data_IF_113363335283
#
_entry.id   IF_113363335283
#
_cell.length_a   1.000
_cell.length_b   1.000
_cell.length_c   1.000
_cell.angle_alpha   90.00
_cell.angle_beta   90.00
_cell.angle_gamma   90.00
#
_symmetry.space_group_name_H-M   'P 1'
#
loop_
_entity.id
_entity.type
_entity.pdbx_description
1 polymer ?
#
# COMPACT_ATOMS: atom_id res chain seq x y z
N UNK A 1 24.30 8.48 -16.60
CA UNK A 1 23.38 7.35 -16.47
C UNK A 1 22.03 7.67 -16.02
N UNK A 2 21.15 6.99 -16.42
CA UNK A 2 19.90 6.43 -16.07
C UNK A 2 19.06 6.79 -14.68
N UNK A 3 18.52 7.64 -14.54
CA UNK A 3 18.03 7.90 -12.99
C UNK A 3 17.49 6.32 -12.34
N UNK A 4 17.49 6.34 -11.11
CA UNK A 4 16.82 5.39 -10.44
C UNK A 4 15.16 6.24 -9.76
N UNK A 5 14.40 5.37 -10.08
CA UNK A 5 12.99 5.59 -10.02
C UNK A 5 12.95 5.15 -8.52
N UNK A 6 11.61 5.66 -7.67
CA UNK A 6 10.93 4.63 -6.41
C UNK A 6 9.50 4.64 -6.41
N UNK A 7 9.42 3.56 -6.74
CA UNK A 7 7.93 3.46 -6.63
C UNK A 7 7.31 2.54 -5.57
N UNK A 8 5.97 3.21 -5.12
CA UNK A 8 5.03 2.54 -4.14
C UNK A 8 4.08 1.76 -5.35
N UNK A 9 4.47 -0.04 -5.36
CA UNK A 9 3.45 -0.34 -6.17
C UNK A 9 2.06 -0.36 -5.08
N UNK A 10 1.24 -0.01 -4.60
CA UNK A 10 -0.02 0.49 -4.08
C UNK A 10 -1.12 -0.64 -4.59
N UNK A 11 -1.96 -1.16 -3.68
CA UNK A 11 -2.96 -2.34 -3.74
C UNK A 11 -4.02 -1.51 -4.68
N UNK A 12 -4.27 -0.15 -4.53
CA UNK A 12 -5.72 0.02 -4.92
C UNK A 12 -4.72 1.61 -5.79
N UNK A 13 -3.71 1.92 -5.51
CA UNK A 13 -3.44 3.31 -6.22
C UNK A 13 -1.66 3.37 -6.20
N UNK A 14 -0.98 3.44 -7.50
CA UNK A 14 0.84 2.98 -7.60
C UNK A 14 1.29 4.71 -7.40
N UNK A 15 2.35 5.25 -6.82
CA UNK A 15 2.63 6.17 -7.08
C UNK A 15 4.37 6.22 -7.67
N UNK A 16 4.73 7.35 -8.23
CA UNK A 16 6.32 7.08 -8.93
C UNK A 16 7.33 8.51 -8.30
N UNK A 17 8.42 8.31 -7.87
CA UNK A 17 8.98 9.82 -7.81
C UNK A 17 10.36 9.44 -8.20
N UNK A 18 11.49 10.62 -8.47
CA UNK A 18 12.40 10.34 -8.66
C UNK A 18 13.27 11.67 -8.08
N UNK A 19 14.60 10.98 -7.95
CA UNK A 19 15.53 12.71 -6.94
C UNK A 19 15.99 13.67 -8.02
N UNK A 20 15.23 14.81 -7.84
CA UNK A 20 15.79 16.23 -8.59
C UNK A 20 16.11 16.98 -7.78
N UNK A 21 17.63 17.51 -8.08
CA UNK A 21 18.24 18.84 -6.81
C UNK A 21 18.60 17.98 -5.73
N UNK A 22 18.45 17.15 -5.05
CA UNK A 22 18.63 16.40 -4.14
C UNK A 22 17.50 16.16 -3.42
N UNK A 23 16.06 16.55 -3.95
CA UNK A 23 14.85 16.48 -3.40
C UNK A 23 14.20 15.12 -4.43
N UNK A 24 13.31 14.43 -3.52
CA UNK A 24 12.21 13.64 -4.12
C UNK A 24 10.80 14.17 -4.86
N UNK A 25 10.44 14.38 -5.99
CA UNK A 25 9.89 14.84 -6.76
C UNK A 25 9.39 13.76 -7.33
N UNK A 26 7.19 13.71 -7.28
CA UNK A 26 6.50 12.74 -7.35
C UNK A 26 6.22 13.00 -8.89
N UNK A 27 6.77 12.33 -10.25
CA UNK A 27 6.64 12.11 -11.27
C UNK A 27 5.00 11.65 -11.35
N UNK A 28 4.22 13.03 -12.20
CA UNK A 28 3.46 13.06 -13.19
C UNK A 28 2.95 11.94 -13.93
N UNK A 29 1.48 11.35 -14.23
CA UNK A 29 1.66 10.00 -15.30
C UNK A 29 0.75 11.33 -16.19
N UNK A 30 0.94 10.37 -17.42
CA UNK A 30 0.14 10.67 -19.02
C UNK A 30 -1.05 11.40 -18.84
N UNK A 31 -1.82 11.21 -17.83
CA UNK A 31 -2.99 12.21 -17.60
C UNK A 31 -3.05 12.96 -17.29
N UNK A 32 -1.66 13.59 -16.20
CA UNK A 32 -1.49 14.72 -15.22
C UNK A 32 -1.89 14.25 -13.69
N UNK A 33 -1.92 13.16 -13.61
CA UNK A 33 -2.64 13.28 -11.53
C UNK A 33 -1.28 12.26 -11.09
N UNK A 34 -0.80 12.21 -9.92
CA UNK A 34 0.29 12.11 -8.91
C UNK A 34 0.29 10.75 -8.90
N UNK A 35 -0.98 9.87 -8.55
CA UNK A 35 -0.79 9.12 -8.81
C UNK A 35 -1.18 7.69 -10.04
N UNK A 36 -1.56 6.82 -9.68
CA UNK A 36 -1.78 5.71 -10.94
C UNK A 36 -2.89 4.66 -10.27
N UNK A 37 -4.00 4.37 -10.87
CA UNK A 37 -5.21 3.53 -10.18
C UNK A 37 -3.85 2.22 -10.62
N UNK A 38 -3.84 0.81 -9.74
CA UNK A 38 -3.48 -0.16 -9.78
C UNK A 38 -4.77 -1.23 -10.18
N UNK A 39 -5.36 -0.83 -11.64
CA UNK A 39 -5.98 -1.27 -12.09
C UNK A 39 -5.62 -1.36 -13.70
N UNK A 40 -6.04 -3.10 -14.05
CA UNK A 40 -5.79 -3.47 -15.53
C UNK A 40 -7.56 -4.12 -16.06
N UNK A 41 -7.30 -3.33 -17.37
CA UNK A 41 -8.90 -4.04 -18.05
C UNK A 41 -7.94 -4.41 -19.38
N UNK A 42 -8.83 -5.53 -20.32
CA UNK A 42 -8.67 -6.40 -21.15
C UNK A 42 -9.75 -6.06 -22.01
N UNK A 43 -9.75 -5.45 -23.23
CA UNK A 43 -10.47 -5.24 -24.12
C UNK A 43 -11.34 -6.37 -24.91
N UNK A 44 -12.09 -6.15 -25.69
CA UNK A 44 -12.83 -7.24 -26.60
C UNK A 44 -12.08 -7.54 -27.45
N UNK A 45 -11.15 -6.29 -27.81
CA UNK A 45 -10.02 -6.36 -29.38
C UNK A 45 -8.80 -6.66 -28.61
N UNK A 46 -8.32 -6.70 -27.55
CA UNK A 46 -7.27 -6.99 -27.54
C UNK A 46 -6.75 -6.21 -26.96
N UNK A 47 -6.58 -5.18 -26.74
CA UNK A 47 -6.16 -4.04 -26.39
C UNK A 47 -5.64 -4.06 -24.86
N UNK A 48 -5.00 -3.84 -24.15
CA UNK A 48 -4.56 -3.49 -22.45
C UNK A 48 -4.79 -1.81 -22.01
N UNK A 49 -5.50 -2.01 -21.14
CA UNK A 49 -5.69 -0.36 -20.86
C UNK A 49 -5.03 -0.30 -19.49
N UNK A 50 -4.45 0.35 -18.87
CA UNK A 50 -3.69 0.36 -17.13
C UNK A 50 -3.95 1.69 -16.76
N UNK A 51 -3.93 1.79 -15.08
CA UNK A 51 -4.19 3.11 -14.61
C UNK A 51 -6.06 3.72 -14.87
N UNK A 52 -5.85 5.26 -14.84
CA UNK A 52 -7.38 5.42 -15.13
C UNK A 52 -8.12 5.50 -16.37
N UNK A 53 -7.32 4.82 -17.44
CA UNK A 53 -8.33 4.08 -18.61
C UNK A 53 -8.72 2.70 -17.98
N UNK A 54 -8.26 1.95 -17.33
CA UNK A 54 -8.53 1.13 -17.24
C UNK A 54 -9.50 0.76 -16.12
N UNK A 55 -9.70 1.49 -14.62
CA UNK A 55 -10.60 2.04 -13.93
C UNK A 55 -12.16 2.39 -14.01
N UNK A 56 -11.92 3.07 -15.39
CA UNK A 56 -13.29 3.72 -15.83
C UNK A 56 -13.98 2.47 -17.06
N UNK A 57 -13.03 1.10 -16.81
CA UNK A 57 -13.88 -0.03 -17.68
C UNK A 57 -14.22 -0.88 -16.46
N UNK A 58 -14.18 -0.81 -15.34
CA UNK A 58 -14.64 -1.54 -14.14
C UNK A 58 -16.21 -1.56 -14.14
N UNK A 59 -17.18 -0.78 -14.86
CA UNK A 59 -18.59 -0.64 -14.82
C UNK A 59 -19.07 -1.19 -15.80
N UNK A 60 -18.38 -1.61 -16.86
CA UNK A 60 -19.04 -1.79 -18.43
C UNK A 60 -17.74 -2.96 -18.93
N UNK A 61 -17.12 -3.58 -18.15
CA UNK A 61 -16.31 -4.46 -18.77
C UNK A 61 -15.74 -5.55 -17.19
N UNK A 62 -16.24 -5.72 -16.26
CA UNK A 62 -15.85 -5.99 -14.61
C UNK A 62 -15.44 -7.39 -15.05
N UNK A 63 -15.53 -8.16 -15.94
CA UNK A 63 -15.36 -9.61 -15.72
C UNK A 63 -13.40 -9.52 -16.56
N UNK A 64 -13.38 -8.18 -17.24
CA UNK A 64 -11.95 -8.58 -18.23
C UNK A 64 -11.23 -7.09 -17.14
N UNK A 65 -11.91 -6.65 -16.16
CA UNK A 65 -10.56 -5.86 -15.32
C UNK A 65 -10.34 -6.20 -13.93
N UNK A 66 -9.10 -5.98 -14.03
CA UNK A 66 -8.46 -6.73 -12.46
C UNK A 66 -8.30 -5.52 -11.67
N UNK A 67 -8.30 -5.33 -10.35
CA UNK A 67 -8.47 -4.47 -9.50
C UNK A 67 -7.10 -5.48 -8.10
N UNK A 68 -6.64 -4.56 -7.76
CA UNK A 68 -6.58 -5.52 -6.11
C UNK A 68 -5.63 -6.34 -5.97
N UNK A 69 -4.78 -6.77 -7.24
CA UNK A 69 -4.05 -7.78 -7.29
C UNK A 69 -3.10 -7.75 -6.35
N UNK A 70 -2.31 -6.97 -6.08
CA UNK A 70 -1.48 -6.91 -4.82
C UNK A 70 -1.94 -7.88 -3.79
N UNK A 71 -2.95 -7.96 -3.35
CA UNK A 71 -3.89 -8.89 -2.32
C UNK A 71 -3.54 -10.41 -2.81
N UNK A 72 -2.87 -10.85 -3.64
CA UNK A 72 -2.62 -12.12 -4.18
C UNK A 72 -1.38 -12.47 -4.79
N UNK A 73 -0.10 -11.39 -4.40
CA UNK A 73 0.96 -11.48 -4.79
C UNK A 73 1.20 -13.00 -3.71
N UNK A 74 2.45 -13.19 -4.13
CA UNK A 74 3.17 -14.38 -3.94
C UNK A 74 2.20 -16.08 -3.71
N UNK A 75 0.53 -15.87 -4.27
CA UNK A 75 0.22 -17.00 -3.98
C UNK A 75 -0.19 -17.70 -5.59
N UNK A 76 -0.84 -18.86 -5.37
CA UNK A 76 -1.09 -19.66 -6.73
C UNK A 76 -2.44 -19.23 -7.27
N UNK A 77 -3.21 -17.73 -6.87
CA UNK A 77 -4.33 -16.85 -7.98
C UNK A 77 -3.44 -16.80 -9.13
N UNK A 78 -4.99 -17.21 -9.93
CA UNK A 78 -4.89 -16.65 -11.62
C UNK A 78 -6.30 -15.84 -12.41
N UNK A 79 -5.76 -14.89 -12.80
CA UNK A 79 -6.71 -14.64 -13.72
C UNK A 79 -6.97 -15.00 -14.97
N UNK A 80 -8.03 -15.45 -15.44
CA UNK A 80 -8.53 -15.71 -16.10
C UNK A 80 -8.82 -14.81 -17.84
N UNK A 81 -8.42 -14.51 -18.47
CA UNK A 81 -8.77 -13.86 -19.79
C UNK A 81 -8.32 -14.50 -20.65
N UNK A 82 -9.03 -14.40 -22.15
CA UNK A 82 -9.25 -14.90 -23.23
C UNK A 82 -7.71 -16.01 -23.40
N UNK A 83 -8.64 -17.20 -22.37
CA UNK A 83 -7.81 -18.18 -22.01
C UNK A 83 -6.69 -18.45 -21.82
N UNK A 84 -6.18 -17.65 -21.14
CA UNK A 84 -4.62 -17.15 -20.54
C UNK A 84 -5.07 -16.88 -18.67
N UNK A 85 -4.26 -17.89 -18.29
CA UNK A 85 -3.94 -17.99 -16.97
C UNK A 85 -2.84 -17.00 -16.63
N UNK A 86 -3.06 -15.48 -16.03
CA UNK A 86 -2.16 -14.12 -15.40
C UNK A 86 -2.13 -14.06 -13.94
N UNK A 87 -1.09 -14.67 -13.67
CA UNK A 87 -0.20 -14.59 -12.02
C UNK A 87 -0.17 -13.17 -11.89
N UNK A 88 -0.48 -12.54 -10.33
CA UNK A 88 -0.31 -11.59 -9.71
C UNK A 88 0.71 -11.35 -10.03
N UNK A 89 1.83 -11.14 -10.59
CA UNK A 89 3.27 -10.68 -10.72
C UNK A 89 2.83 -10.38 -12.40
N UNK A 90 2.19 -10.84 -13.31
CA UNK A 90 2.01 -10.21 -14.49
C UNK A 90 1.06 -9.45 -14.83
N UNK A 91 0.11 -9.81 -13.98
CA UNK A 91 -0.90 -8.38 -14.00
C UNK A 91 -0.39 -6.91 -12.90
N UNK A 92 0.57 -7.38 -12.22
CA UNK A 92 1.46 -6.16 -11.36
C UNK A 92 2.74 -5.55 -12.58
N UNK A 93 2.99 -6.46 -13.25
CA UNK A 93 4.85 -5.98 -14.53
C UNK A 93 3.52 -4.92 -15.45
N UNK A 94 2.34 -5.00 -15.35
CA UNK A 94 1.41 -4.42 -16.46
C UNK A 94 1.29 -2.74 -16.01
N UNK A 95 1.09 -2.86 -14.88
CA UNK A 95 1.25 -1.25 -14.10
C UNK A 95 2.34 -1.05 -14.19
N UNK A 96 3.16 -1.68 -13.51
CA UNK A 96 4.92 -1.52 -13.49
C UNK A 96 5.47 -0.62 -14.87
N UNK A 97 4.43 -1.34 -16.22
CA UNK A 97 5.21 -1.07 -17.25
C UNK A 97 4.70 0.31 -18.00
N UNK A 98 3.36 0.67 -17.57
CA UNK A 98 3.00 2.28 -17.54
C UNK A 98 3.75 2.85 -16.64
N UNK A 99 3.82 2.96 -15.42
CA UNK A 99 4.40 3.45 -14.68
C UNK A 99 6.38 4.04 -15.19
N UNK A 100 6.42 3.02 -15.65
CA UNK A 100 8.06 3.42 -16.16
C UNK A 100 7.98 3.90 -17.52
N UNK A 101 6.90 3.64 -18.44
CA UNK A 101 6.73 4.84 -19.52
C UNK A 101 6.36 6.00 -19.00
N UNK A 102 5.44 6.21 -17.62
CA UNK A 102 4.69 7.72 -18.00
C UNK A 102 6.33 8.76 -16.91
N UNK A 103 7.58 7.79 -16.25
CA UNK A 103 9.00 8.32 -16.01
C UNK A 103 9.46 8.18 -17.07
N UNK A 104 9.79 7.57 -18.09
CA UNK A 104 10.36 7.73 -19.38
C UNK A 104 10.12 8.94 -20.13
N UNK A 105 9.00 9.36 -20.39
CA UNK A 105 8.30 10.16 -20.60
C UNK A 105 8.70 11.65 -19.97
N UNK A 106 8.58 11.59 -18.76
CA UNK A 106 8.58 12.63 -17.96
C UNK A 106 10.28 13.11 -17.83
N UNK A 107 11.36 12.02 -17.68
CA UNK A 107 12.40 12.32 -17.70
C UNK A 107 13.16 12.40 -18.97
N UNK A 108 12.83 12.84 -20.28
CA UNK A 108 12.74 12.30 -21.64
C UNK A 108 14.26 11.42 -21.72
N UNK A 109 14.13 10.00 -20.93
CA UNK A 109 15.79 9.34 -20.78
C UNK A 109 14.81 8.30 -20.62
N UNK A 110 15.28 6.75 -21.52
CA UNK A 110 15.10 5.39 -20.96
C UNK A 110 15.03 5.39 -19.03
N UNK A 111 14.49 4.40 -18.49
CA UNK A 111 14.24 4.43 -17.13
C UNK A 111 14.26 2.95 -17.12
N UNK A 112 15.66 2.11 -16.29
CA UNK A 112 16.15 0.86 -16.49
C UNK A 112 16.09 0.08 -15.26
N UNK A 113 16.05 1.31 -14.13
CA UNK A 113 16.12 1.04 -12.93
C UNK A 113 15.45 1.48 -11.53
N UNK A 114 15.11 0.29 -10.92
CA UNK A 114 13.82 1.32 -9.96
C UNK A 114 14.09 0.85 -7.91
N UNK A 115 13.49 1.17 -7.35
CA UNK A 115 13.68 0.55 -5.90
C UNK A 115 11.82 0.86 -6.07
N UNK A 116 11.41 -0.76 -5.49
CA UNK A 116 10.05 -0.74 -5.34
C UNK A 116 9.88 -0.82 -3.54
N UNK A 117 8.48 -0.71 -3.30
CA UNK A 117 8.10 -1.12 -1.73
C UNK A 117 7.20 -2.00 -1.70
N UNK A 118 7.06 -2.61 -0.65
CA UNK A 118 6.04 -4.03 -0.29
C UNK A 118 5.92 -2.80 0.97
N UNK A 119 4.46 -4.00 1.56
CA UNK A 119 4.15 -3.99 2.70
C UNK A 119 5.46 -4.58 3.91
N UNK A 120 5.58 -3.71 5.42
CA UNK A 120 6.17 -4.50 5.83
C UNK A 120 5.87 -5.81 6.50
N UNK A 121 5.29 -6.26 6.34
CA UNK A 121 4.42 -8.01 6.79
C UNK A 121 4.35 -8.85 5.40
N UNK A 122 4.56 -8.05 4.82
CA UNK A 122 4.55 -9.42 3.43
C UNK A 122 6.06 -10.13 3.59
N UNK A 123 6.00 -11.34 3.47
CA UNK A 123 6.71 -12.97 3.36
C UNK A 123 7.31 -12.59 1.92
N UNK A 124 8.49 -13.48 2.32
CA UNK A 124 9.19 -14.10 1.24
C UNK A 124 9.13 -14.08 -0.12
N UNK A 125 7.51 -14.97 -0.55
CA UNK A 125 7.23 -15.35 -1.64
C UNK A 125 6.61 -14.26 -2.12
N UNK A 126 5.94 -13.20 -1.19
CA UNK A 126 5.31 -11.89 -1.61
C UNK A 126 6.11 -10.83 -1.91
N UNK A 127 7.63 -10.64 -1.50
CA UNK A 127 8.69 -10.05 -1.83
C UNK A 127 9.00 -10.58 -3.54
N UNK A 128 9.43 -11.54 -3.36
CA UNK A 128 10.05 -12.13 -4.81
C UNK A 128 8.79 -11.78 -5.88
N UNK A 129 7.93 -12.42 -5.62
CA UNK A 129 6.93 -12.09 -6.19
C UNK A 129 6.42 -10.82 -7.14
N UNK A 130 6.89 -9.54 -5.75
CA UNK A 130 6.80 -8.07 -6.42
C UNK A 130 8.62 -7.68 -7.24
N UNK A 131 9.30 -8.77 -7.00
CA UNK A 131 10.37 -8.06 -7.65
C UNK A 131 11.07 -8.91 -8.73
N UNK A 132 10.09 -9.85 -8.91
CA UNK A 132 9.73 -10.39 -10.36
C UNK A 132 8.90 -9.70 -11.30
N UNK A 133 7.46 -9.41 -10.85
CA UNK A 133 7.10 -7.93 -11.49
C UNK A 133 7.35 -6.37 -11.84
N UNK A 134 8.73 -6.37 -11.37
CA UNK A 134 9.61 -5.32 -11.63
C UNK A 134 10.13 -6.20 -12.90
N UNK A 135 11.10 -6.82 -12.68
CA UNK A 135 12.02 -7.86 -13.94
C UNK A 135 11.17 -8.18 -15.16
N UNK A 136 9.87 -8.51 -14.89
CA UNK A 136 8.60 -8.59 -16.02
C UNK A 136 8.45 -7.47 -16.85
N UNK A 137 8.39 -5.95 -16.13
CA UNK A 137 8.45 -4.87 -16.85
C UNK A 137 9.39 -4.39 -17.70
N UNK A 138 10.61 -5.18 -16.82
CA UNK A 138 11.37 -4.69 -18.20
C UNK A 138 12.63 -4.01 -16.52
N UNK A 139 12.47 -3.45 -15.66
CA UNK A 139 13.04 -2.93 -14.76
C UNK A 139 14.20 -4.03 -13.82
N UNK A 140 15.42 -3.38 -13.66
CA UNK A 140 16.31 -3.51 -12.68
C UNK A 140 16.06 -3.30 -11.76
N UNK A 141 15.28 -4.48 -10.97
CA UNK A 141 15.19 -4.01 -9.17
C UNK A 141 16.01 -4.01 -7.85
N UNK A 142 16.37 -2.80 -7.71
CA UNK A 142 17.57 -2.70 -7.53
C UNK A 142 17.67 -2.87 -5.57
N UNK A 143 16.86 -2.56 -5.30
CA UNK A 143 16.04 -3.13 -3.77
C UNK A 143 14.43 -3.03 -3.75
N UNK A 144 13.90 -3.59 -3.12
CA UNK A 144 13.14 -3.97 -2.22
C UNK A 144 12.81 -3.48 -0.93
N UNK A 145 11.91 -2.55 -0.80
CA UNK A 145 11.95 -1.65 0.81
C UNK A 145 10.85 -1.85 1.34
N UNK A 146 10.45 -1.68 2.55
CA UNK A 146 8.81 -1.72 3.18
C UNK A 146 9.02 -0.39 3.18
N UNK A 147 7.32 -0.15 3.04
CA UNK A 147 6.43 1.14 3.13
C UNK A 147 6.69 1.56 4.10
N UNK A 148 6.59 1.23 5.28
CA UNK A 148 6.97 2.42 6.34
C UNK A 148 7.98 2.74 6.71
N UNK A 149 8.82 2.00 6.15
CA UNK A 149 10.74 2.74 6.13
C UNK A 149 10.55 3.76 5.30
N UNK A 150 10.22 3.91 4.37
CA UNK A 150 10.11 4.43 3.03
C UNK A 150 9.64 5.77 3.39
N UNK A 151 8.45 5.44 3.81
CA UNK A 151 7.75 7.25 4.51
C UNK A 151 8.42 7.58 5.53
N UNK A 152 9.36 6.74 6.49
CA UNK A 152 10.14 7.09 7.73
C UNK A 152 11.34 7.96 7.22
N UNK A 153 11.93 7.60 6.14
CA UNK A 153 13.12 7.91 4.85
C UNK A 153 12.31 9.56 4.35
N UNK A 154 11.18 9.15 4.01
CA UNK A 154 10.73 10.98 3.28
C UNK A 154 10.22 12.18 4.53
N UNK A 155 10.15 11.72 5.85
CA UNK A 155 9.96 11.90 6.75
C UNK A 155 11.28 12.82 7.66
N UNK A 156 12.14 12.20 7.56
CA UNK A 156 13.51 12.07 8.32
C UNK A 156 14.28 13.39 6.87
N UNK A 157 14.21 13.53 6.08
CA UNK A 157 15.29 14.19 5.10
C UNK A 157 14.63 15.61 5.76
N UNK A 158 13.43 16.04 6.01
CA UNK A 158 13.66 17.60 6.74
C UNK A 158 12.97 17.37 8.44
N UNK A 159 13.67 16.27 9.09
CA UNK A 159 13.55 15.90 10.61
C UNK A 159 14.50 15.51 10.59
N UNK A 160 16.07 16.03 11.28
CA UNK A 160 17.58 15.47 11.98
C UNK A 160 17.48 15.18 12.76
N UNK A 161 16.56 15.54 14.15
CA UNK A 161 16.82 15.33 15.62
C UNK A 161 15.84 14.02 16.13
N UNK A 162 16.93 13.08 16.45
CA UNK A 162 17.01 11.98 17.36
C UNK A 162 15.76 11.82 17.76
N UNK A 163 14.66 10.98 17.14
CA UNK A 163 13.47 10.27 17.67
C UNK A 163 12.79 9.45 17.14
N UNK A 164 12.21 8.76 18.08
CA UNK A 164 11.28 7.17 17.87
C UNK A 164 10.23 7.90 17.20
N UNK A 165 9.40 6.94 15.80
CA UNK A 165 8.60 7.32 15.19
C UNK A 165 7.38 6.38 15.31
N UNK A 166 6.14 6.37 15.18
CA UNK A 166 5.06 5.28 14.95
C UNK A 166 4.77 5.53 13.43
N UNK A 167 4.92 4.72 12.50
CA UNK A 167 4.49 4.71 11.21
C UNK A 167 3.07 3.90 11.34
N UNK A 168 1.84 4.74 11.11
CA UNK A 168 0.57 3.69 10.93
C UNK A 168 0.36 4.25 9.35
N UNK A 169 0.15 2.45 8.71
CA UNK A 169 -0.19 3.10 7.23
C UNK A 169 -1.44 1.84 7.14
N UNK A 170 -2.34 2.82 6.61
CA UNK A 170 -3.22 2.10 6.33
C UNK A 170 -3.69 2.01 4.77
N UNK A 171 -3.34 1.20 3.93
CA UNK A 171 -3.53 1.14 2.79
C UNK A 171 -4.94 0.79 1.93
N UNK A 172 -5.35 0.73 0.59
CA UNK A 172 -6.44 0.08 -0.38
C UNK A 172 -6.69 -1.47 0.56
N UNK A 173 -5.32 -2.31 0.48
CA UNK A 173 -5.17 -3.53 1.09
C UNK A 173 -4.58 -4.28 2.51
N UNK A 174 -4.01 -3.81 2.56
CA UNK A 174 -3.12 -3.88 3.80
C UNK A 174 -2.69 -2.36 5.09
N UNK A 175 -3.12 -3.04 6.60
CA UNK A 175 -2.40 -2.21 7.40
C UNK A 175 -1.01 -2.63 7.41
N UNK A 176 -0.22 -1.77 7.49
CA UNK A 176 1.14 -2.04 8.51
C UNK A 176 1.38 -1.10 9.47
N UNK A 177 2.09 -1.43 10.55
CA UNK A 177 2.54 -0.31 11.85
C UNK A 177 3.97 -0.47 12.10
N UNK A 178 5.04 -0.12 11.90
CA UNK A 178 6.05 -0.02 12.41
C UNK A 178 6.87 1.33 13.30
N UNK A 179 7.58 0.96 14.17
CA UNK A 179 8.63 2.04 15.32
C UNK A 179 9.63 2.10 14.65
N UNK A 180 10.33 3.49 14.65
CA UNK A 180 11.04 3.59 13.80
C UNK A 180 11.95 4.42 14.56
N UNK A 181 13.22 4.22 14.80
CA UNK A 181 14.18 5.07 15.50
C UNK A 181 15.04 5.99 14.71
N UNK A 182 15.01 7.10 14.33
CA UNK A 182 16.21 7.92 13.74
C UNK A 182 16.95 8.67 14.62
N UNK A 183 18.00 8.78 13.95
CA UNK A 183 19.50 8.89 14.80
C UNK A 183 20.18 9.12 14.03
N UNK A 184 20.91 10.33 14.01
CA UNK A 184 22.66 10.77 12.79
C UNK A 184 22.21 9.96 11.42
N UNK A 185 21.34 10.62 10.99
CA UNK A 185 20.93 9.87 9.24
C UNK A 185 20.79 8.16 9.25
N UNK A 186 20.66 7.17 10.48
CA UNK A 186 20.40 6.16 10.78
C UNK A 186 18.90 5.54 10.89
N UNK A 187 18.34 5.00 9.98
CA UNK A 187 17.11 4.50 10.25
C UNK A 187 16.27 3.37 10.88
N UNK A 188 16.42 3.07 12.10
CA UNK A 188 16.20 1.89 12.73
C UNK A 188 15.01 1.13 13.08
N UNK A 189 14.53 0.58 12.36
CA UNK A 189 13.09 -0.42 12.60
C UNK A 189 13.11 -1.12 14.11
N UNK A 190 12.56 -0.83 15.23
CA UNK A 190 12.74 -1.66 16.03
C UNK A 190 11.56 -2.69 16.30
N UNK A 191 10.05 -2.67 15.70
CA UNK A 191 9.44 -3.46 15.46
C UNK A 191 8.19 -3.36 14.43
N UNK A 192 7.93 -4.35 14.18
CA UNK A 192 6.77 -3.59 13.14
C UNK A 192 5.80 -5.32 13.26
N UNK A 193 4.23 -4.87 12.75
CA UNK A 193 3.39 -5.68 13.13
C UNK A 193 2.09 -5.09 11.62
N UNK A 194 1.11 -5.81 11.80
CA UNK A 194 0.29 -5.89 10.31
C UNK A 194 -0.64 -6.73 10.20
N UNK A 195 -1.53 -6.37 9.37
CA UNK A 195 -2.93 -7.76 8.61
C UNK A 195 -2.52 -7.08 7.18
N UNK A 196 -1.96 -8.17 6.85
CA UNK A 196 -2.59 -8.30 4.77
C UNK A 196 -3.13 -8.60 3.90
N UNK A 197 -4.44 -8.43 4.84
CA UNK A 197 -5.60 -8.19 4.49
C UNK A 197 -6.57 -7.18 5.05
N UNK A 198 -6.56 -6.39 5.63
CA UNK A 198 -7.13 -5.35 5.94
C UNK A 198 -6.54 -3.99 5.02
N UNK A 199 -8.06 -3.03 4.85
CA UNK A 199 -7.41 -1.92 4.21
C UNK A 199 -8.68 -1.23 3.29
N UNK A 200 -8.81 -0.39 2.83
CA UNK A 200 -9.67 0.50 2.02
C UNK A 200 -11.12 -0.11 1.26
N UNK A 201 -9.81 -1.51 0.88
CA UNK A 201 -10.99 -2.57 0.23
C UNK A 201 -12.38 -3.07 1.15
N UNK A 202 -11.73 -3.43 2.26
CA UNK A 202 -12.88 -3.99 3.07
C UNK A 202 -13.78 -2.63 3.05
N UNK A 203 -13.36 -1.90 3.62
CA UNK A 203 -14.38 -0.75 4.18
C UNK A 203 -15.83 -0.62 3.10
N UNK A 204 -14.88 -0.09 1.76
CA UNK A 204 -15.89 -0.53 0.51
C UNK A 204 -16.73 -1.77 0.61
N UNK A 205 -16.52 -2.92 0.74
CA UNK A 205 -16.75 -4.01 0.77
C UNK A 205 -18.58 -3.67 2.00
N UNK A 206 -17.99 -2.96 3.11
CA UNK A 206 -19.39 -3.42 4.21
C UNK A 206 -20.18 -1.67 3.04
N UNK A 207 -20.07 -1.29 2.66
CA UNK A 207 -20.66 -0.57 2.12
C UNK A 207 -21.85 -0.89 1.02
N UNK A 208 -20.99 -1.91 0.35
CA UNK A 208 -21.26 -2.61 -0.73
C UNK A 208 -22.48 -3.96 -0.51
N UNK A 209 -21.95 -4.27 0.65
CA UNK A 209 -22.86 -5.46 1.58
C UNK A 209 -24.42 -4.64 1.70
N UNK A 210 -24.14 -3.44 2.74
CA UNK A 210 -25.78 -2.61 2.92
C UNK A 210 -26.15 -2.65 1.51
N UNK A 211 -25.97 -1.91 1.00
CA UNK A 211 -26.26 -0.91 -0.37
C UNK A 211 -27.10 -2.21 -1.44
N UNK A 212 -26.56 -3.54 -1.26
CA UNK A 212 -26.87 -4.87 -1.34
C UNK A 212 -28.24 -5.13 -1.29
N UNK A 213 -28.03 -5.31 0.60
CA UNK A 213 -29.33 -5.44 1.34
C UNK A 213 -30.19 -4.64 1.31
N UNK A 214 -29.49 -3.45 1.02
CA UNK A 214 -31.02 -2.13 1.10
C UNK A 214 -31.87 -2.45 -0.66
N UNK A 215 -31.28 -2.79 -1.27
CA UNK A 215 -31.47 -3.08 -2.45
C UNK A 215 -32.50 -4.09 -2.89
N UNK A 216 -32.13 -5.16 -2.32
CA UNK A 216 -33.03 -6.46 -1.98
C UNK A 216 -33.96 -6.31 -0.91
N UNK A 217 -34.49 -5.50 0.25
CA UNK A 217 -35.18 -5.33 0.86
C UNK A 217 -36.51 -4.71 0.07
N UNK A 218 -35.94 -3.18 -0.88
CA UNK A 218 -37.01 -2.28 -1.38
C UNK A 218 -37.10 -2.93 -2.85
N UNK A 219 -36.11 -3.14 -3.84
CA UNK A 219 -37.07 -3.50 -4.81
C UNK A 219 -37.10 -5.35 -5.22
N UNK A 220 -36.52 -5.85 -3.77
CA UNK A 220 -36.58 -7.55 -4.30
C UNK A 220 -35.85 -8.67 -4.97
N UNK A 221 -34.78 -7.45 -5.85
CA UNK A 221 -33.82 -7.66 -7.10
C UNK A 221 -32.29 -7.83 -6.38
N UNK A 222 -31.36 -9.04 -6.60
CA UNK A 222 -30.53 -9.51 -6.30
C UNK A 222 -29.60 -9.15 -7.40
N UNK A 223 -28.56 -7.61 -6.82
CA UNK A 223 -27.69 -7.27 -7.54
C UNK A 223 -26.23 -8.42 -7.46
N UNK A 224 -26.36 -9.42 -6.63
CA UNK A 224 -25.11 -9.88 -6.73
C UNK A 224 -24.52 -10.71 -7.78
N UNK A 225 -25.86 -10.97 -8.57
CA UNK A 225 -26.31 -12.22 -9.44
C UNK A 225 -25.72 -11.26 -11.38
N UNK A 226 -25.64 -9.92 -11.28
CA UNK A 226 -25.32 -9.07 -12.24
C UNK A 226 -23.56 -8.88 -11.79
N UNK A 227 -22.58 -9.04 -12.73
CA UNK A 227 -21.08 -8.81 -12.75
C UNK A 227 -20.81 -7.03 -12.67
N UNK A 228 -21.91 -6.31 -13.91
CA UNK A 228 -21.54 -4.97 -14.78
C UNK A 228 -22.58 -4.27 -13.14
N UNK A 229 -23.44 -4.77 -12.71
CA UNK A 229 -23.92 -3.75 -11.32
C UNK A 229 -23.15 -3.64 -10.34
N UNK A 230 -22.57 -5.07 -9.81
CA UNK A 230 -21.67 -5.29 -8.47
C UNK A 230 -20.58 -4.08 -9.22
N UNK A 231 -19.75 -4.27 -10.36
CA UNK A 231 -18.59 -3.28 -10.57
C UNK A 231 -18.83 -1.69 -10.41
N UNK A 232 -20.11 -1.61 -10.88
CA UNK A 232 -20.74 -0.23 -11.11
C UNK A 232 -20.82 0.27 -8.80
N UNK A 233 -21.52 -0.25 -7.97
CA UNK A 233 -21.84 -0.45 -7.07
C UNK A 233 -20.24 -0.26 -6.65
N UNK A 234 -19.32 -0.82 -6.61
CA UNK A 234 -18.09 -1.12 -5.97
C UNK A 234 -17.28 0.75 -6.17
N UNK A 235 -17.51 0.79 -7.56
CA UNK A 235 -17.14 1.84 -8.02
C UNK A 235 -17.68 3.30 -6.91
N UNK A 236 -19.07 2.92 -6.27
CA UNK A 236 -19.79 3.70 -5.87
C UNK A 236 -19.48 3.72 -4.47
N UNK A 237 -19.07 3.12 -4.10
CA UNK A 237 -18.87 2.73 -2.38
C UNK A 237 -17.36 3.41 -2.54
N UNK A 238 -16.70 2.74 -3.48
CA UNK A 238 -15.45 3.30 -2.91
C UNK A 238 -15.41 5.24 -3.03
N UNK A 239 -16.12 5.77 -3.70
CA UNK A 239 -16.34 7.51 -3.89
C UNK A 239 -17.22 7.93 -2.43
N UNK A 240 -18.22 6.83 -2.27
CA UNK A 240 -19.14 7.64 -1.16
C UNK A 240 -17.97 7.44 0.27
N UNK A 241 -17.06 6.36 0.39
CA UNK A 241 -16.06 6.25 1.04
C UNK A 241 -15.46 7.67 1.18
N UNK A 242 -14.95 8.15 -0.12
CA UNK A 242 -13.85 9.21 -0.05
C UNK A 242 -14.47 10.39 0.42
N UNK A 243 -16.12 10.87 -0.10
CA UNK A 243 -16.85 11.97 0.30
C UNK A 243 -17.05 11.65 1.63
N UNK A 244 -17.31 10.64 2.57
CA UNK A 244 -17.19 10.85 3.93
C UNK A 244 -15.83 11.28 5.03
N UNK A 245 -15.19 10.93 4.28
CA UNK A 245 -14.12 11.77 4.96
C UNK A 245 -14.12 13.44 4.87
N UNK A 246 -14.51 13.36 4.14
CA UNK A 246 -15.04 15.05 4.52
C UNK A 246 -16.44 15.40 4.85
N UNK A 247 -17.38 15.02 4.04
CA UNK A 247 -19.18 15.45 4.50
C UNK A 247 -19.59 14.49 5.41
N UNK A 248 -20.55 15.01 6.17
CA UNK A 248 -21.66 13.89 6.89
C UNK A 248 -22.11 12.67 6.59
N UNK A 249 -22.62 12.78 4.87
CA UNK A 249 -23.39 11.87 4.45
C UNK A 249 -22.97 11.71 2.83
N UNK A 250 -22.82 10.60 2.06
CA UNK A 250 -22.44 10.62 0.87
C UNK A 250 -24.17 10.05 0.26
N UNK A 251 -24.07 10.14 -0.96
CA UNK A 251 -25.49 9.70 -1.55
C UNK A 251 -25.07 8.78 -2.54
N UNK A 252 -25.23 7.51 -2.73
CA UNK A 252 -24.78 6.43 -3.73
C UNK A 252 -26.59 6.51 -4.31
N UNK A 253 -26.29 7.31 -5.53
CA UNK A 253 -26.61 7.08 -7.20
C UNK A 253 -26.35 6.01 -8.43
N UNK A 254 -26.98 5.13 -8.21
CA UNK A 254 -26.83 4.47 -9.63
C UNK A 254 -28.14 4.25 -10.48
N UNK A 255 -28.66 5.04 -11.24
CA UNK A 255 -29.53 4.36 -12.15
C UNK A 255 -29.50 3.34 -12.90
N UNK A 256 -30.49 2.71 -13.58
CA UNK A 256 -30.65 2.03 -14.15
C UNK A 256 -29.84 0.91 -14.15
N UNK A 257 -29.92 0.35 -12.53
CA UNK A 257 -28.63 -0.42 -11.97
C UNK A 257 -29.07 -1.94 -12.07
N UNK A 258 -30.36 -2.31 -12.17
CA UNK A 258 -31.25 -3.55 -12.73
C UNK A 258 -31.76 -3.68 -13.35
N UNK A 259 -32.73 -4.22 -13.93
CA UNK A 259 -33.97 -4.52 -14.67
C UNK A 259 -35.10 -5.62 -14.23
N UNK A 260 -36.13 -5.22 -13.51
CA UNK A 260 -37.00 -5.98 -12.80
C UNK A 260 -37.92 -5.98 -14.39
N UNK A 261 -39.32 -6.87 -13.60
CA UNK A 261 -40.34 -7.71 -14.84
C UNK A 261 -41.13 -6.27 -14.83
N UNK A 262 -41.21 -5.33 -14.19
CA UNK A 262 -42.22 -3.82 -14.23
C UNK A 262 -40.91 -3.05 -14.08
N UNK A 263 -39.86 -3.47 -15.13
CA UNK A 263 -39.25 -1.83 -15.82
C UNK A 263 -37.65 -1.93 -15.06
N UNK A 264 -37.13 -0.77 -15.03
CA UNK A 264 -35.76 -0.49 -14.79
C UNK A 264 -35.90 0.10 -13.21
N UNK A 265 -34.88 -0.26 -12.55
CA UNK A 265 -34.71 -0.37 -11.04
C UNK A 265 -33.28 1.03 -10.60
N UNK A 266 -33.54 1.79 -9.93
CA UNK A 266 -32.44 2.84 -9.74
C UNK A 266 -32.10 2.12 -8.15
N UNK A 267 -30.88 2.84 -7.72
CA UNK A 267 -30.30 2.55 -6.55
C UNK A 267 -30.39 4.02 -6.25
N UNK A 268 -30.92 4.68 -5.28
CA UNK A 268 -30.80 5.74 -4.53
C UNK A 268 -30.64 5.43 -2.94
N UNK A 269 -29.55 5.73 -2.18
CA UNK A 269 -29.56 5.66 -1.03
C UNK A 269 -28.51 6.63 -0.08
N UNK A 270 -29.31 7.00 0.10
CA UNK A 270 -28.33 8.29 1.51
C UNK A 270 -27.81 7.46 2.70
N UNK A 271 -25.85 7.68 3.03
CA UNK A 271 -25.08 6.72 3.77
C UNK A 271 -24.74 7.96 4.72
N UNK A 272 -24.63 7.95 6.24
CA UNK A 272 -24.21 9.27 6.79
C UNK A 272 -22.71 8.44 7.46
N UNK A 273 -22.14 9.32 7.79
CA UNK A 273 -21.14 9.14 8.52
C UNK A 273 -21.33 8.55 9.81
N UNK A 274 -21.72 8.12 10.64
CA UNK A 274 -22.05 7.54 11.83
C UNK A 274 -22.57 5.94 11.57
N UNK A 275 -23.38 5.86 10.75
CA UNK A 275 -23.63 4.82 9.87
C UNK A 275 -22.81 3.81 9.39
N UNK A 276 -22.21 4.50 8.42
CA UNK A 276 -20.48 3.90 7.74
C UNK A 276 -19.36 3.58 9.08
N UNK A 277 -19.09 4.56 9.99
CA UNK A 277 -18.47 4.28 11.33
C UNK A 277 -19.06 2.79 12.04
N UNK A 278 -20.06 3.22 12.07
CA UNK A 278 -20.75 1.78 12.98
C UNK A 278 -20.22 0.69 12.39
N UNK A 279 -20.98 0.45 11.01
CA UNK A 279 -20.40 -0.96 10.20
C UNK A 279 -19.60 -1.17 9.58
N UNK A 280 -18.32 -0.57 10.02
CA UNK A 280 -16.86 -0.40 10.10
C UNK A 280 -16.25 -0.60 10.97
N UNK A 281 -16.72 -0.85 12.39
CA UNK A 281 -16.17 -0.79 13.43
C UNK A 281 -15.18 -1.69 13.45
N UNK A 282 -15.47 -2.63 13.57
CA UNK A 282 -14.84 -4.17 14.04
C UNK A 282 -13.42 -4.14 12.84
N UNK A 283 -13.48 -3.40 11.73
CA UNK A 283 -12.10 -3.24 10.70
C UNK A 283 -11.15 -2.29 11.59
N UNK A 284 -11.55 -1.30 11.77
CA UNK A 284 -11.28 -0.49 12.39
C UNK A 284 -10.29 -0.80 13.78
N UNK A 285 -10.85 -1.69 14.35
CA UNK A 285 -10.63 -2.40 16.21
C UNK A 285 -9.21 -3.65 15.08
N UNK A 286 -9.61 -4.11 14.51
CA UNK A 286 -8.60 -4.97 13.80
C UNK A 286 -6.90 -4.53 14.02
N UNK A 287 -6.96 -2.73 14.08
CA UNK A 287 -5.63 -1.96 14.24
C UNK A 287 -4.82 -2.17 14.93
N UNK A 288 -5.55 -2.01 16.01
CA UNK A 288 -5.38 -2.02 18.05
C UNK A 288 -4.38 -3.24 18.22
N UNK A 289 -4.27 -4.15 17.72
CA UNK A 289 -3.77 -5.15 18.09
C UNK A 289 -2.52 -5.20 18.14
N UNK A 290 -2.32 -4.93 16.58
CA UNK A 290 -0.87 -4.76 16.06
C UNK A 290 0.01 -3.24 16.85
N UNK A 291 -0.86 -2.43 16.61
CA UNK A 291 -0.18 -1.39 17.31
C UNK A 291 0.07 -1.35 18.56
N UNK A 292 -0.55 -2.51 19.63
CA UNK A 292 0.08 -2.74 20.93
C UNK A 292 0.64 -3.59 21.16
N UNK A 293 1.18 -4.49 20.31
CA UNK A 293 2.46 -5.23 19.33
C UNK A 293 3.29 -4.59 19.45
N UNK A 294 3.40 -4.05 18.15
CA UNK A 294 4.62 -3.27 17.84
C UNK A 294 5.01 -2.10 19.44
N UNK A 295 4.43 -1.50 20.15
CA UNK A 295 4.78 -1.15 21.32
C UNK A 295 5.33 -1.68 22.33
N UNK A 296 4.99 -3.40 22.68
CA UNK A 296 5.40 -3.83 23.35
C UNK A 296 6.45 -4.66 23.00
N UNK A 297 7.09 -4.73 21.84
CA UNK A 297 7.83 -5.68 21.01
C UNK A 297 9.13 -4.94 20.82
N UNK A 298 9.02 -3.30 20.65
CA UNK A 298 9.90 -2.19 20.88
C UNK A 298 9.91 -1.76 22.07
N UNK A 299 10.03 -2.41 23.73
CA UNK A 299 9.97 -1.91 24.67
C UNK A 299 9.48 -0.52 24.74
N UNK A 300 8.66 -0.01 24.28
CA UNK A 300 8.17 1.69 24.51
C UNK A 300 6.36 1.53 24.65
N UNK A 301 6.52 2.51 25.29
CA UNK A 301 5.29 3.12 25.68
C UNK A 301 4.38 4.33 24.82
N UNK A 302 3.47 4.72 24.22
CA UNK A 302 3.06 5.43 23.43
C UNK A 302 3.72 6.83 23.58
N UNK A 303 3.59 7.03 24.94
CA UNK A 303 4.59 8.35 25.86
C UNK A 303 5.80 8.89 25.19
N UNK A 304 6.60 7.74 24.67
CA UNK A 304 7.95 8.20 24.08
C UNK A 304 8.25 8.21 23.01
N UNK A 305 7.22 8.24 21.98
CA UNK A 305 6.83 8.10 21.18
C UNK A 305 7.16 10.00 20.57
N UNK A 306 7.85 10.26 19.17
CA UNK A 306 8.31 11.94 18.71
C UNK A 306 7.15 11.97 18.00
N UNK A 307 6.29 11.25 17.19
CA UNK A 307 6.06 11.45 16.15
C UNK A 307 5.25 10.14 16.01
N UNK A 308 4.03 10.43 15.60
CA UNK A 308 3.19 9.32 14.93
C UNK A 308 2.53 9.82 13.68
N UNK A 309 2.85 9.13 12.38
CA UNK A 309 3.13 9.17 10.98
C UNK A 309 1.70 8.29 9.93
N UNK A 310 0.75 8.98 9.66
CA UNK A 310 -0.30 8.29 8.71
C UNK A 310 0.05 8.21 7.45
N UNK A 311 -0.42 6.95 6.98
CA UNK A 311 0.34 6.40 5.64
C UNK A 311 -0.73 5.80 4.83
N UNK A 312 -0.83 5.48 3.60
CA UNK A 312 -2.07 5.15 2.87
C UNK A 312 -3.00 6.21 3.36
N UNK A 313 -4.08 6.23 1.65
CA UNK A 313 -5.27 6.30 1.89
C UNK A 313 -6.43 6.61 2.37
N UNK A 314 -6.30 5.30 3.30
CA UNK A 314 -7.52 4.90 4.16
C UNK A 314 -6.85 5.83 5.51
N UNK A 315 -6.07 6.39 5.72
CA UNK A 315 -5.65 6.92 7.20
C UNK A 315 -6.67 9.02 6.87
N UNK A 316 -6.93 8.91 5.97
CA UNK A 316 -7.75 10.20 5.83
C UNK A 316 -9.48 9.88 6.47
N UNK A 317 -10.04 8.58 6.80
CA UNK A 317 -11.64 8.34 7.43
C UNK A 317 -11.36 9.16 8.99
N UNK A 318 -11.95 9.78 9.17
CA UNK A 318 -11.84 10.87 10.54
C UNK A 318 -12.07 9.91 11.41
N UNK A 319 -12.51 8.84 11.38
CA UNK A 319 -12.40 7.30 12.51
C UNK A 319 -10.91 6.43 13.04
N UNK A 320 -10.38 6.77 11.58
CA UNK A 320 -8.67 6.11 11.97
C UNK A 320 -8.13 7.54 12.75
N UNK A 321 -8.38 8.62 12.55
CA UNK A 321 -7.18 9.51 13.39
C UNK A 321 -7.98 9.61 14.67
N UNK A 322 -9.05 9.61 14.37
CA UNK A 322 -9.81 9.31 16.04
C UNK A 322 -8.98 8.43 16.68
N UNK A 323 -9.48 6.84 16.61
CA UNK A 323 -8.42 5.91 17.31
C UNK A 323 -7.29 5.81 17.39
N UNK A 324 -6.00 6.60 16.24
CA UNK A 324 -4.83 6.38 16.98
C UNK A 324 -4.77 7.52 17.65
N UNK A 325 -5.29 8.66 17.73
CA UNK A 325 -5.45 9.46 18.98
C UNK A 325 -5.68 8.97 20.36
N UNK A 326 -7.07 8.71 20.62
CA UNK A 326 -7.45 7.53 21.47
C UNK A 326 -6.20 6.54 22.10
N UNK A 327 -5.77 5.90 21.07
CA UNK A 327 -4.70 5.09 21.32
C UNK A 327 -3.60 4.87 21.77
N UNK A 328 -2.82 6.03 21.33
CA UNK A 328 -1.35 6.20 21.37
C UNK A 328 -1.22 7.75 22.57
N UNK A 329 -2.61 8.90 22.35
CA UNK A 329 -2.72 10.01 23.19
C UNK A 329 -1.90 11.21 22.88
N UNK A 330 -1.84 11.07 21.33
CA UNK A 330 -0.75 11.97 20.81
C UNK A 330 -1.60 12.35 19.53
N UNK A 331 -1.45 13.87 19.03
CA UNK A 331 -2.14 14.09 17.23
C UNK A 331 -1.27 13.24 16.31
N UNK A 332 -1.73 12.85 15.43
CA UNK A 332 -0.83 12.47 14.25
C UNK A 332 -0.65 13.96 13.33
N UNK A 333 0.77 13.22 12.91
CA UNK A 333 1.31 14.24 11.72
C UNK A 333 0.76 14.05 10.79
N UNK A 334 0.45 15.78 9.61
CA UNK A 334 0.02 15.73 8.60
C UNK A 334 1.01 16.53 8.19
N UNK A 335 2.29 16.23 8.11
CA UNK A 335 3.27 17.02 7.30
C UNK A 335 4.07 16.24 6.06
N UNK A 336 3.30 14.89 5.71
CA UNK A 336 3.46 14.08 4.41
C UNK A 336 2.14 14.08 3.87
N UNK A 337 2.32 13.59 2.46
CA UNK A 337 0.77 13.47 1.55
C UNK A 337 0.76 12.05 1.94
N UNK A 338 0.18 11.59 2.45
CA UNK A 338 0.18 9.63 2.95
C UNK A 338 0.16 8.78 1.34
N UNK A 339 -0.50 9.49 0.31
CA UNK A 339 -0.11 9.05 -0.41
C UNK A 339 0.81 8.80 -2.09
N UNK A 340 2.04 9.95 -1.70
CA UNK A 340 3.05 10.37 -2.46
C UNK A 340 4.49 9.68 -1.27
N UNK A 341 4.23 9.74 0.04
CA UNK A 341 5.45 9.65 0.91
C UNK A 341 6.29 8.27 0.67
N UNK A 342 5.55 7.44 0.18
CA UNK A 342 6.49 5.72 0.10
C UNK A 342 6.96 5.83 -1.12
N UNK A 343 6.50 6.94 -2.25
CA UNK A 343 7.21 6.77 -3.32
C UNK A 343 8.57 7.60 -3.39
N UNK A 344 8.56 8.80 -2.18
CA UNK A 344 9.24 9.73 -2.30
C UNK A 344 10.81 9.46 -1.31
N UNK A 345 10.14 8.27 -0.40
CA UNK A 345 11.52 7.41 0.44
C UNK A 345 11.88 6.45 -0.46
N UNK A 346 11.21 6.26 -1.26
CA UNK A 346 11.91 4.88 -2.39
C UNK A 346 12.86 5.67 -3.21
N UNK A 347 12.43 6.87 -3.92
CA UNK A 347 13.09 7.42 -4.82
C UNK A 347 14.38 8.00 -3.90
N UNK A 348 14.60 8.47 -2.48
CA UNK A 348 15.81 8.36 -1.98
C UNK A 348 16.51 7.46 -2.02
N UNK A 349 16.09 6.17 -1.42
CA UNK A 349 16.78 5.35 -0.90
C UNK A 349 17.35 5.13 -2.76
N UNK A 350 16.90 5.00 -4.07
CA UNK A 350 16.86 4.89 -5.49
C UNK A 350 18.36 5.77 -5.64
N UNK A 351 18.32 7.23 -5.25
CA UNK A 351 19.48 8.26 -5.33
C UNK A 351 20.37 7.84 -4.60
N UNK A 352 20.15 7.20 -3.57
CA UNK A 352 21.39 7.37 -2.33
C UNK A 352 22.21 5.88 -3.46
N UNK A 353 21.84 4.69 -3.61
CA UNK A 353 22.36 3.69 -4.00
C UNK A 353 22.58 4.17 -5.79
N UNK A 354 22.91 4.63 -6.45
CA UNK A 354 23.45 5.47 -7.45
C UNK A 354 24.31 6.45 -7.35
N UNK A 355 24.49 6.59 -5.92
CA UNK A 355 25.45 8.05 -5.47
C UNK A 355 26.24 7.47 -4.31
N UNK A 356 26.25 6.26 -4.46
CA UNK A 356 27.77 5.31 -3.97
C UNK A 356 26.93 5.62 -2.39
N UNK A 357 25.51 5.78 -1.74
CA UNK A 357 25.48 6.21 -0.66
C UNK A 357 25.31 7.28 0.10
N UNK A 358 25.34 8.47 -1.08
CA UNK A 358 25.29 10.02 -0.81
C UNK A 358 24.32 10.42 -1.84
N UNK A 359 23.45 11.48 -1.38
CA UNK A 359 21.93 11.96 -2.00
C UNK A 359 23.01 13.30 -3.14
N UNK A 360 23.22 13.16 -4.16
CA UNK A 360 23.73 14.09 -5.27
C UNK A 360 22.38 15.26 -5.12
N UNK A 361 23.21 16.43 -4.81
CA UNK A 361 22.66 17.86 -4.25
C UNK A 361 22.05 18.09 -3.48
N UNK A 362 22.14 16.95 -2.14
CA UNK A 362 21.24 17.39 -0.87
C UNK A 362 22.20 18.01 0.28
N UNK A 363 21.53 18.38 1.05
CA UNK A 363 22.13 18.93 2.23
C UNK A 363 22.34 18.56 3.19
N UNK A 364 22.59 18.55 4.89
CA UNK A 364 22.71 18.10 6.23
C UNK A 364 22.83 16.77 6.01
N UNK A 365 22.36 16.00 6.66
CA UNK A 365 22.53 14.26 7.31
C UNK A 365 22.19 13.27 5.42
N UNK A 366 20.90 13.49 4.61
CA UNK A 366 21.19 13.27 3.26
C UNK A 366 22.16 13.31 2.77
N UNK A 367 22.95 14.51 2.80
CA UNK A 367 24.24 14.66 2.11
C UNK A 367 25.09 13.43 2.60
N UNK A 368 25.64 13.20 3.60
CA UNK A 368 26.22 12.34 4.61
C UNK A 368 25.96 11.06 4.34
N UNK A 369 24.64 10.94 3.43
CA UNK A 369 24.26 9.58 3.90
C UNK A 369 23.53 8.36 4.81
N UNK A 370 22.44 7.98 4.39
CA UNK A 370 21.23 7.48 5.12
C UNK A 370 21.50 6.19 5.32
N UNK A 371 21.49 5.18 6.83
CA UNK A 371 21.42 4.04 6.81
C UNK A 371 19.77 3.75 7.02
N UNK A 372 19.61 2.10 6.05
CA UNK A 372 18.24 1.83 6.84
C UNK A 372 18.61 0.30 7.53
N UNK A 373 17.94 0.21 8.74
CA UNK A 373 18.41 -0.98 9.48
C UNK A 373 16.85 -1.53 9.91
N UNK A 374 16.59 -2.61 8.90
CA UNK A 374 14.82 -3.66 8.98
C UNK A 374 15.24 -4.51 9.71
N UNK A 375 13.83 -5.15 10.58
CA UNK A 375 14.04 -6.46 11.09
C UNK A 375 12.88 -7.50 10.03
N UNK A 376 13.06 -8.12 10.63
CA UNK A 376 12.33 -9.76 10.25
C UNK A 376 10.62 -9.52 10.78
N UNK A 377 9.98 -9.15 9.57
CA UNK A 377 8.59 -9.26 10.23
C UNK A 377 7.79 -10.06 10.77
N UNK A 378 8.50 -11.84 10.38
CA UNK A 378 7.71 -12.63 10.54
C UNK A 378 9.23 -13.68 11.89
N UNK A 379 8.72 -14.70 12.34
CA UNK A 379 9.93 -15.56 12.84
C UNK A 379 9.95 -16.81 11.44
N UNK A 380 11.42 -16.88 11.32
CA UNK A 380 11.84 -17.96 10.59
C UNK A 380 12.23 -19.07 11.07
N UNK A 381 11.62 -20.23 10.51
CA UNK A 381 11.26 -21.78 11.39
C UNK A 381 11.99 -22.77 10.08
N UNK A 382 12.63 -23.88 10.68
CA UNK A 382 12.66 -24.64 9.84
C UNK A 382 11.77 -25.71 10.15
N UNK A 383 11.08 -26.34 9.51
CA UNK A 383 10.52 -28.09 9.71
C UNK A 383 11.60 -29.25 10.43
N UNK A 384 11.16 -29.74 11.38
CA UNK A 384 12.12 -30.47 12.17
C UNK A 384 11.42 -31.68 12.17
N UNK A 385 12.56 -32.81 12.59
CA UNK A 385 11.24 -34.43 12.69
C UNK A 385 10.12 -34.36 13.28
N UNK A 386 9.14 -34.57 12.86
CA UNK A 386 7.69 -34.43 13.26
C UNK A 386 6.84 -33.50 13.17
N UNK A 387 7.13 -32.90 12.03
CA UNK A 387 6.12 -31.10 11.39
C UNK A 387 6.48 -29.94 12.74
N UNK A 388 7.03 -30.09 13.10
CA UNK A 388 7.87 -29.63 13.86
C UNK A 388 8.54 -28.12 13.81
N UNK A 389 7.77 -27.11 13.64
CA UNK A 389 8.52 -25.75 13.31
C UNK A 389 9.63 -25.23 14.40
N UNK A 390 10.57 -25.24 14.25
CA UNK A 390 12.08 -24.91 15.04
C UNK A 390 12.17 -23.63 14.58
N UNK A 391 12.03 -22.11 15.38
CA UNK A 391 12.18 -21.36 15.21
C UNK A 391 13.96 -20.95 14.97
N UNK A 392 14.14 -20.25 14.10
CA UNK A 392 15.60 -20.34 13.70
C UNK A 392 16.11 -18.77 13.93
N UNK A 393 15.39 -17.76 13.50
CA UNK A 393 15.36 -16.20 13.82
C UNK A 393 14.05 -15.77 14.22
N UNK A 394 13.51 -15.56 15.20
CA UNK A 394 12.66 -14.76 15.81
C UNK A 394 12.24 -13.19 15.26
N UNK A 395 11.03 -13.10 14.89
CA UNK A 395 9.96 -11.38 14.22
C UNK A 395 11.02 -10.51 15.15
N UNK A 396 11.12 -9.43 14.53
CA UNK A 396 11.71 -8.04 14.92
C UNK A 396 12.94 -8.43 15.73
N UNK A 397 13.94 -9.16 15.08
CA UNK A 397 15.38 -9.50 15.09
C UNK A 397 15.97 -8.52 13.72
N UNK A 398 16.86 -7.51 14.02
CA UNK A 398 17.37 -6.70 13.47
C UNK A 398 18.55 -7.74 12.91
N UNK A 399 19.07 -7.54 11.52
CA UNK A 399 20.35 -8.50 10.92
C UNK A 399 21.74 -7.80 11.96
N UNK A 400 21.68 -6.65 12.66
CA UNK A 400 22.62 -5.64 13.61
C UNK A 400 22.54 -7.07 15.03
N UNK A 401 21.36 -7.44 15.74
CA UNK A 401 21.63 -8.51 16.58
C UNK A 401 21.84 -9.84 15.98
N UNK A 402 22.12 -10.18 14.80
CA UNK A 402 22.80 -11.59 14.44
C UNK A 402 24.23 -11.34 14.29
N UNK A 403 24.71 -10.53 15.26
CA UNK A 403 26.15 -10.03 14.92
C UNK A 403 26.89 -11.06 15.98
N UNK A 404 28.24 -11.85 15.20
CA UNK A 404 28.92 -12.84 15.80
C UNK A 404 28.29 -14.35 15.93
N UNK A 405 28.91 -15.07 14.46
CA UNK A 405 28.83 -16.26 14.63
C UNK A 405 29.76 -16.76 16.12
N UNK A 406 29.04 -17.16 17.02
CA UNK A 406 30.12 -17.88 18.14
C UNK A 406 30.70 -18.88 17.42
N UNK A 407 32.49 -18.22 17.38
CA UNK A 407 33.40 -18.77 17.21
C UNK A 407 33.17 -20.21 18.38
N UNK A 408 32.80 -21.24 17.87
CA UNK A 408 32.94 -23.06 18.30
C UNK A 408 34.60 -22.64 18.86
N UNK A 409 34.54 -22.60 20.00
CA UNK A 409 35.93 -23.00 20.63
C UNK A 409 36.05 -24.13 20.09
N UNK A 410 37.02 -25.16 19.39
CA UNK A 410 37.33 -26.33 19.73
C UNK A 410 37.53 -26.69 20.84
N UNK A 411 37.20 -27.58 21.26
CA UNK A 411 37.78 -28.66 22.52
C UNK A 411 38.43 -29.22 21.31
#
# INVERSE_FOLDING_TARGET
MSKVIGIDLGTTNSCVAVVEGGKPVVITNAEGERTTPSVVAFTKDGERLVGGAAKRQIATNSGRTVSSIKRYMGSDYRVHIDGRDLTPQEISAMILTKIRRDAESYLGEPVTEAVITVPAYFDDSQRKATQDAGRIAGLNVLRIINEPTAAAVAYGLDNEAPQKILVYDLGGGTFDVSIIEIEDGTFTVLATGGDTHLGGDDFDERIVEWAVAEFRRSDRIDLTKDPAAMGRLKEEAEKAKKELSSALSAQLNLPFIAVGKDGPHHLDLSLGRPQFEMMTGDLLARTVQPVQNALRDAGLSASQLGKVLLVGGSTRMPAVERQVRELLGCEPSHTLNPDECVAMGAAVQGGLLQGGGKLAGATGAAAQGLVLMDVTPLTLSIETLGGVATPLITRNLSLIHISEPTRRRGI
#
